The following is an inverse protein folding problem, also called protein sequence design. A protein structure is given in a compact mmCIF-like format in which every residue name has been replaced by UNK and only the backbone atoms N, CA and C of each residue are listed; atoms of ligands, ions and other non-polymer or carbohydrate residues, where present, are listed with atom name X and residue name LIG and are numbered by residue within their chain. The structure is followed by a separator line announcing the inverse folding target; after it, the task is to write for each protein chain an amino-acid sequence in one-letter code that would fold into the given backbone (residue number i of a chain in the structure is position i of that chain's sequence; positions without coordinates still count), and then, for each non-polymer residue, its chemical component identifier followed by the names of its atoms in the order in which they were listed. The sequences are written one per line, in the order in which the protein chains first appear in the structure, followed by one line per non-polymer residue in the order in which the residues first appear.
data_IF_420725053452
#
_entry.id   IF_420725053452
#
_cell.length_a   1.000
_cell.length_b   1.000
_cell.length_c   1.000
_cell.angle_alpha   90.00
_cell.angle_beta   90.00
_cell.angle_gamma   90.00
#
_symmetry.space_group_name_H-M   'P 1'
#
loop_
_entity.id
_entity.type
_entity.pdbx_description
1 polymer ?
#
# COMPACT_ATOMS: atom_id res chain seq x y z
N UNK A 1 19.42 -12.24 -14.69
CA UNK A 1 18.63 -11.56 -14.17
C UNK A 1 17.62 -12.04 -13.34
N UNK A 2 17.39 -12.12 -12.32
CA UNK A 2 16.69 -12.94 -11.63
C UNK A 2 15.27 -11.99 -11.31
N UNK A 3 13.90 -12.55 -11.83
CA UNK A 3 12.46 -11.95 -11.83
C UNK A 3 11.89 -12.24 -11.13
N UNK A 4 11.82 -12.17 -9.36
CA UNK A 4 10.88 -12.25 -8.44
C UNK A 4 9.41 -11.52 -8.87
N UNK A 5 8.80 -12.36 -8.67
CA UNK A 5 7.17 -11.92 -8.72
C UNK A 5 6.00 -12.78 -7.50
N UNK A 6 5.11 -11.90 -7.25
CA UNK A 6 4.35 -12.60 -6.41
C UNK A 6 2.42 -12.28 -6.46
N UNK A 7 1.92 -13.15 -5.82
CA UNK A 7 0.45 -12.49 -5.50
C UNK A 7 0.13 -12.85 -4.36
N UNK A 8 0.54 -11.65 -3.33
CA UNK A 8 0.60 -11.96 -2.13
C UNK A 8 -1.04 -11.95 -1.48
N UNK A 9 -1.95 -10.55 -2.27
CA UNK A 9 -3.27 -10.36 -1.88
C UNK A 9 -3.25 -9.75 -0.62
N UNK A 10 -1.78 -9.06 -0.74
CA UNK A 10 -1.46 -7.82 0.63
C UNK A 10 -2.63 -6.84 0.39
N UNK A 11 -3.10 -6.08 1.76
CA UNK A 11 -4.04 -5.13 1.84
C UNK A 11 -3.01 -3.69 2.05
N UNK A 12 -2.89 -2.94 1.40
CA UNK A 12 -1.93 -1.39 2.01
C UNK A 12 -3.13 -0.84 2.65
N UNK A 13 -2.93 -0.51 3.60
CA UNK A 13 -3.69 0.66 4.63
C UNK A 13 -2.84 2.28 4.17
N UNK A 14 -3.93 3.30 4.49
CA UNK A 14 -3.74 4.74 4.19
C UNK A 14 -3.57 4.52 5.69
N UNK A 15 -3.22 5.86 5.89
CA UNK A 15 -3.20 6.86 7.52
C UNK A 15 -5.06 6.72 8.34
N UNK A 16 -3.98 6.52 9.34
CA UNK A 16 -5.02 6.62 10.20
C UNK A 16 -6.04 7.98 10.69
N UNK A 17 -7.75 7.79 10.54
CA UNK A 17 -8.66 8.70 10.50
C UNK A 17 -9.68 8.51 11.57
N UNK A 18 -9.36 9.37 12.87
CA UNK A 18 -9.90 8.76 14.00
C UNK A 18 -11.55 8.93 14.21
N UNK A 19 -12.86 7.97 14.86
CA UNK A 19 -13.77 8.17 14.75
C UNK A 19 -13.94 8.42 16.14
N UNK A 20 -15.16 9.21 15.89
CA UNK A 20 -15.39 10.14 17.50
C UNK A 20 -16.86 9.92 17.79
N UNK A 21 -17.31 9.19 16.85
CA UNK A 21 -19.56 8.86 16.81
C UNK A 21 -19.50 7.84 16.04
N UNK A 22 -20.78 7.28 16.33
CA UNK A 22 -21.30 6.51 14.92
C UNK A 22 -22.78 6.46 15.33
N UNK A 23 -23.82 6.66 13.89
CA UNK A 23 -25.19 7.02 14.96
C UNK A 23 -25.60 5.40 13.67
N UNK A 24 -26.49 4.39 14.19
CA UNK A 24 -26.84 3.78 12.84
C UNK A 24 -27.96 3.97 13.34
N UNK A 25 -28.81 4.23 11.83
CA UNK A 25 -30.11 4.27 10.83
C UNK A 25 -30.72 4.01 10.32
N UNK A 26 -31.95 2.48 10.35
CA UNK A 26 -32.31 2.47 8.94
C UNK A 26 -31.47 1.51 8.13
N UNK A 27 -30.33 0.64 8.65
CA UNK A 27 -29.40 -0.23 8.36
C UNK A 27 -28.00 0.33 7.71
N UNK A 28 -28.14 1.70 7.80
CA UNK A 28 -27.06 2.76 7.85
C UNK A 28 -26.55 3.30 8.91
N UNK A 29 -25.14 3.28 8.75
CA UNK A 29 -24.50 3.87 9.76
C UNK A 29 -23.82 5.29 9.79
N UNK A 30 -24.16 6.34 9.72
CA UNK A 30 -23.10 7.40 10.41
C UNK A 30 -22.09 7.76 10.90
N UNK A 31 -20.57 7.56 10.66
CA UNK A 31 -19.70 7.88 11.24
C UNK A 31 -18.92 8.97 11.10
N UNK A 32 -19.05 9.72 12.47
CA UNK A 32 -18.15 11.10 12.73
C UNK A 32 -16.90 10.67 12.44
N UNK A 33 -15.63 11.57 11.80
CA UNK A 33 -14.33 11.24 12.03
C UNK A 33 -14.41 12.95 10.94
N UNK A 34 -13.73 13.43 12.12
CA UNK A 34 -13.18 15.36 11.51
C UNK A 34 -11.88 14.82 10.38
N UNK A 35 -12.87 15.92 9.36
CA UNK A 35 -11.82 15.56 8.25
C UNK A 35 -11.01 14.25 7.48
N UNK A 36 -12.31 13.51 7.38
CA UNK A 36 -11.94 12.35 7.00
C UNK A 36 -11.15 12.27 5.79
N UNK A 37 -11.35 13.16 4.40
CA UNK A 37 -11.41 13.39 3.19
C UNK A 37 -11.72 11.90 2.46
N UNK A 38 -12.42 11.01 2.79
CA UNK A 38 -13.09 9.87 2.04
C UNK A 38 -14.20 10.69 1.25
N UNK A 39 -14.08 9.54 0.42
CA UNK A 39 -14.89 9.55 -0.69
C UNK A 39 -16.26 8.32 -1.28
N UNK A 40 -17.55 8.59 -1.66
CA UNK A 40 -18.14 7.76 -2.07
C UNK A 40 -17.61 6.56 -2.96
N UNK A 41 -17.81 5.46 -2.64
CA UNK A 41 -17.28 3.99 -3.13
C UNK A 41 -15.72 3.61 -2.44
N UNK A 42 -14.94 4.50 -1.22
CA UNK A 42 -13.65 4.12 -0.67
C UNK A 42 -14.13 2.89 -0.09
N UNK A 43 -12.97 2.04 -0.15
CA UNK A 43 -13.06 0.95 0.44
C UNK A 43 -11.99 1.09 2.19
N UNK A 44 -12.51 0.69 2.82
CA UNK A 44 -12.25 1.47 4.26
C UNK A 44 -12.38 -0.18 5.43
N UNK A 45 -10.81 -0.34 5.82
CA UNK A 45 -11.24 -0.92 7.30
C UNK A 45 -11.32 0.03 8.22
N UNK A 46 -12.44 -0.49 9.22
CA UNK A 46 -12.71 0.56 10.41
C UNK A 46 -12.18 -0.68 11.24
N UNK A 47 -11.85 -0.32 12.87
CA UNK A 47 -11.46 -1.60 13.61
C UNK A 47 -11.21 -0.52 15.38
N UNK A 48 -10.97 -1.31 15.54
CA UNK A 48 -11.20 -0.50 17.67
C UNK A 48 -11.91 -0.23 18.28
N UNK A 49 -13.66 -0.20 17.32
CA UNK A 49 -14.70 0.21 17.87
C UNK A 49 -15.26 -0.34 18.97
N UNK A 50 -15.70 0.61 20.24
CA UNK A 50 -15.98 -0.39 21.65
C UNK A 50 -17.91 0.06 21.11
N UNK A 51 -18.30 -1.17 21.38
CA UNK A 51 -19.61 -0.49 21.27
C UNK A 51 -20.01 -0.69 19.63
N UNK A 52 -21.59 -1.06 18.69
CA UNK A 52 -21.53 -1.19 17.93
C UNK A 52 -20.27 -2.01 16.99
N UNK A 53 -20.11 -3.16 17.72
CA UNK A 53 -18.55 -4.12 17.03
C UNK A 53 -18.49 -4.52 15.91
N UNK A 54 -19.46 -4.96 15.40
CA UNK A 54 -19.97 -5.06 13.82
C UNK A 54 -19.20 -4.14 12.98
N UNK A 55 -18.69 -3.09 13.25
CA UNK A 55 -18.00 -1.98 12.28
C UNK A 55 -16.69 -2.35 12.52
N UNK A 56 -15.93 -3.16 13.54
CA UNK A 56 -14.62 -3.44 13.04
C UNK A 56 -14.23 -4.86 11.84
N UNK A 57 -14.63 -4.24 10.54
CA UNK A 57 -14.17 -5.07 9.55
C UNK A 57 -14.43 -3.91 8.30
N UNK A 58 -14.67 -4.42 7.23
CA UNK A 58 -13.95 -4.02 5.61
C UNK A 58 -15.47 -3.27 5.18
N UNK A 59 -15.74 -2.51 5.00
CA UNK A 59 -17.09 -1.62 4.36
C UNK A 59 -16.76 -0.98 2.91
N UNK A 60 -18.12 -0.15 1.97
CA UNK A 60 -17.45 0.75 1.20
C UNK A 60 -18.19 1.76 1.72
N UNK A 61 -17.71 2.78 1.82
CA UNK A 61 -17.92 4.43 2.01
C UNK A 61 -19.45 4.25 1.37
N UNK A 62 -20.62 4.18 1.56
CA UNK A 62 -22.14 4.63 0.58
C UNK A 62 -22.07 6.11 0.55
N UNK A 63 -22.43 7.06 1.18
CA UNK A 63 -22.04 8.26 1.13
C UNK A 63 -21.24 9.06 1.85
N UNK A 64 -21.16 10.31 1.68
CA UNK A 64 -19.88 11.60 2.53
C UNK A 64 -20.96 12.67 2.50
N UNK A 65 -21.54 12.49 3.71
CA UNK A 65 -22.83 13.94 4.28
C UNK A 65 -21.80 14.93 4.21
N UNK A 66 -20.89 15.18 4.92
CA UNK A 66 -19.80 16.35 4.98
C UNK A 66 -18.77 16.04 5.10
N UNK A 67 -17.66 17.03 5.54
CA UNK A 67 -16.39 17.06 5.54
C UNK A 67 -15.61 16.22 6.99
N UNK A 68 -16.76 16.22 7.86
CA UNK A 68 -16.70 15.06 9.04
C UNK A 68 -17.48 13.83 9.02
N UNK A 69 -18.01 13.61 8.34
CA UNK A 69 -18.86 12.26 8.07
C UNK A 69 -18.64 11.19 6.83
N UNK A 70 -18.71 10.32 7.17
CA UNK A 70 -19.41 9.11 6.24
C UNK A 70 -20.28 8.36 6.56
N UNK A 71 -21.29 7.54 5.36
CA UNK A 71 -21.97 6.38 6.04
C UNK A 71 -21.29 5.08 5.32
N UNK A 72 -21.53 3.87 6.17
CA UNK A 72 -21.70 2.87 5.94
C UNK A 72 -22.82 1.85 6.05
N UNK A 73 -22.77 0.89 5.06
CA UNK A 73 -24.00 -0.09 5.44
C UNK A 73 -23.96 -0.74 6.57
N UNK A 74 -24.68 -1.07 7.45
CA UNK A 74 -24.67 -1.98 8.72
C UNK A 74 -25.81 -2.55 8.98
N UNK A 75 -26.81 -3.70 8.67
CA UNK A 75 -27.96 -4.04 8.90
C UNK A 75 -28.23 -4.42 10.42
N UNK A 76 -27.39 -4.54 11.25
CA UNK A 76 -27.07 -4.79 12.68
C UNK A 76 -27.44 -3.24 13.70
N UNK A 77 -28.11 -3.28 14.08
CA UNK A 77 -28.59 -2.45 14.84
C UNK A 77 -28.39 -2.34 16.00
N UNK A 78 -26.91 -1.60 16.43
CA UNK A 78 -26.08 -1.70 17.73
C UNK A 78 -25.90 -0.04 18.16
N UNK A 79 -25.23 -0.04 19.46
CA UNK A 79 -24.72 1.71 20.35
C UNK A 79 -23.46 1.69 20.11
N UNK A 80 -22.78 2.48 19.26
CA UNK A 80 -21.29 3.03 19.58
C UNK A 80 -21.24 3.74 21.31
N UNK A 81 -20.12 2.96 21.51
CA UNK A 81 -19.60 3.60 23.29
C UNK A 81 -19.08 4.54 22.72
N UNK A 82 -17.19 4.39 22.43
CA UNK A 82 -16.49 4.98 22.06
C UNK A 82 -15.25 4.58 21.09
N UNK A 83 -14.41 4.74 20.57
CA UNK A 83 -13.08 4.78 20.06
C UNK A 83 -13.62 4.80 18.36
N UNK A 84 -12.38 3.85 17.95
CA UNK A 84 -12.68 3.44 16.65
C UNK A 84 -11.14 4.05 15.33
N UNK A 85 -10.87 3.30 14.73
CA UNK A 85 -10.38 4.33 13.68
C UNK A 85 -10.37 3.51 12.28
N UNK A 86 -11.02 4.28 11.27
CA UNK A 86 -10.90 3.98 9.57
C UNK A 86 -9.75 4.18 9.30
N UNK A 87 -9.10 3.42 8.00
CA UNK A 87 -7.79 3.50 7.25
C UNK A 87 -8.45 3.45 5.89
N UNK A 88 -8.24 3.64 4.87
CA UNK A 88 -8.25 3.11 3.54
C UNK A 88 -7.53 2.11 3.00
N UNK A 89 -8.27 1.05 2.21
CA UNK A 89 -7.92 -0.42 2.00
C UNK A 89 -7.39 -0.78 0.26
N UNK A 90 -6.29 -0.65 0.00
CA UNK A 90 -6.03 -1.33 -1.05
C UNK A 90 -5.66 -2.54 -1.21
N UNK A 91 -5.98 -3.45 -2.40
CA UNK A 91 -5.59 -4.46 -2.33
C UNK A 91 -4.50 -4.37 -3.51
N UNK A 92 -3.07 -5.47 -3.12
CA UNK A 92 -2.02 -5.83 -4.43
C UNK A 92 -2.42 -7.11 -4.72
N UNK A 93 -2.79 -7.14 -6.19
CA UNK A 93 -3.45 -8.17 -6.97
C UNK A 93 -1.88 -9.02 -7.39
N UNK A 94 -1.02 -8.34 -7.89
CA UNK A 94 -0.08 -8.42 -8.78
C UNK A 94 1.22 -7.85 -8.18
N UNK A 95 2.72 -8.20 -7.95
CA UNK A 95 4.05 -7.68 -8.03
C UNK A 95 5.05 -8.50 -8.57
N UNK A 96 6.01 -7.42 -9.35
CA UNK A 96 7.09 -7.98 -9.88
C UNK A 96 8.27 -7.10 -9.41
N UNK A 97 9.25 -7.94 -9.13
CA UNK A 97 10.61 -6.77 -8.51
C UNK A 97 11.81 -8.03 -9.54
N UNK A 98 12.63 -6.65 -10.24
CA UNK A 98 14.17 -6.94 -10.90
C UNK A 98 14.89 -6.23 -10.32
N UNK A 99 15.72 -7.52 -9.72
CA UNK A 99 17.26 -7.27 -9.05
C UNK A 99 18.11 -6.75 -9.75
N UNK A 100 19.15 -5.85 -10.27
CA UNK A 100 20.19 -5.83 -10.31
C UNK A 100 21.29 -5.69 -9.71
N UNK A 101 22.16 -6.67 -9.42
CA UNK A 101 23.46 -6.94 -8.50
C UNK A 101 24.24 -5.72 -9.12
N UNK A 102 25.30 -5.00 -8.38
CA UNK A 102 26.61 -4.34 -8.37
C UNK A 102 27.45 -5.52 -8.70
N UNK A 103 27.99 -5.03 -9.82
CA UNK A 103 29.53 -5.45 -9.62
C UNK A 103 30.81 -4.74 -9.89
N UNK A 104 31.90 -5.22 -8.51
CA UNK A 104 32.51 -4.07 -8.54
C UNK A 104 33.65 -4.93 -9.46
N UNK A 105 34.42 -4.29 -10.22
CA UNK A 105 35.85 -4.50 -10.82
C UNK A 105 36.77 -4.58 -9.62
N UNK A 106 37.28 -5.76 -9.34
CA UNK A 106 38.71 -6.16 -8.60
C UNK A 106 39.43 -6.16 -9.67
N UNK A 107 40.32 -5.21 -10.43
CA UNK A 107 41.37 -5.46 -11.08
C UNK A 107 42.63 -5.98 -9.55
N UNK A 108 42.54 -7.36 -9.66
CA UNK A 108 44.32 -7.57 -8.60
C UNK A 108 45.25 -7.39 -9.56
N UNK A 109 46.40 -7.02 -9.23
CA UNK A 109 47.54 -6.56 -9.99
C UNK A 109 48.34 -7.78 -10.68
N UNK A 110 47.79 -8.71 -10.62
CA UNK A 110 48.75 -9.70 -11.32
C UNK A 110 47.52 -10.55 -11.82
N UNK A 111 46.04 -9.96 -12.37
CA UNK A 111 45.30 -10.25 -13.67
C UNK A 111 45.98 -9.50 -14.84
N UNK A 112 46.74 -10.53 -16.05
CA UNK A 112 47.02 -10.12 -17.10
C UNK A 112 46.20 -10.27 -18.67
N UNK A 113 44.49 -11.01 -17.92
CA UNK A 113 44.13 -10.63 -19.11
C UNK A 113 42.53 -10.47 -18.85
N UNK A 114 42.26 -11.06 -17.09
CA UNK A 114 40.71 -10.87 -16.81
C UNK A 114 39.74 -9.61 -15.65
N UNK A 115 39.08 -9.32 -16.26
CA UNK A 115 38.43 -8.58 -15.10
C UNK A 115 37.71 -9.30 -14.58
N UNK A 116 38.02 -9.65 -13.33
CA UNK A 116 37.54 -9.91 -11.96
C UNK A 116 36.10 -8.73 -11.47
N UNK A 117 35.02 -9.41 -11.39
CA UNK A 117 33.84 -8.65 -10.80
C UNK A 117 32.95 -9.39 -9.48
N UNK A 118 33.33 -8.62 -7.91
CA UNK A 118 32.82 -9.11 -6.80
C UNK A 118 31.82 -8.72 -7.08
N UNK A 119 30.50 -9.47 -6.25
CA UNK A 119 29.42 -8.79 -5.94
C UNK A 119 29.48 -8.02 -5.27
N UNK A 120 29.15 -6.23 -5.39
CA UNK A 120 29.04 -5.13 -4.86
C UNK A 120 27.76 -5.13 -4.05
N UNK A 121 26.91 -5.91 -3.71
CA UNK A 121 25.51 -5.88 -2.97
C UNK A 121 24.46 -5.68 -4.34
N UNK A 122 23.22 -4.76 -3.66
CA UNK A 122 22.01 -4.58 -4.38
C UNK A 122 21.78 -2.98 -4.96
N UNK A 123 22.48 -3.05 -5.97
CA UNK A 123 22.26 -1.68 -6.88
C UNK A 123 21.25 -1.03 -7.12
N UNK A 124 20.37 -1.78 -7.88
CA UNK A 124 19.55 -1.26 -8.73
C UNK A 124 18.11 -1.99 -8.35
N UNK A 125 16.89 -1.72 -8.29
CA UNK A 125 16.06 -2.31 -8.03
C UNK A 125 14.65 -2.01 -9.17
N UNK A 126 14.47 -2.46 -9.42
CA UNK A 126 12.81 -2.07 -10.99
C UNK A 126 11.89 -2.98 -10.54
N UNK A 127 10.72 -2.17 -10.56
CA UNK A 127 9.58 -2.91 -9.92
C UNK A 127 8.50 -2.54 -10.87
N UNK A 128 7.30 -3.83 -10.72
CA UNK A 128 5.92 -2.87 -10.85
C UNK A 128 4.77 -3.51 -9.68
N UNK A 129 3.77 -2.60 -9.23
CA UNK A 129 3.32 -3.50 -8.45
C UNK A 129 1.79 -2.76 -9.13
N UNK A 130 0.78 -3.49 -9.24
CA UNK A 130 -0.36 -3.98 -9.78
C UNK A 130 -1.44 -4.06 -8.25
N UNK A 131 -2.37 -3.67 -8.81
CA UNK A 131 -3.45 -3.50 -7.54
C UNK A 131 -4.54 -3.27 -8.25
N UNK A 132 -5.61 -3.05 -6.94
CA UNK A 132 -6.87 -2.33 -7.03
C UNK A 132 -7.24 -1.52 -6.40
N UNK A 133 -6.96 0.26 -6.80
CA UNK A 133 -7.29 1.12 -5.64
C UNK A 133 -9.26 1.25 -5.64
N UNK A 134 -9.31 0.80 -4.85
CA UNK A 134 -10.77 0.97 -4.30
C UNK A 134 -11.44 2.28 -3.56
N UNK A 135 -11.37 2.99 -4.40
CA UNK A 135 -12.09 4.77 -4.12
C UNK A 135 -11.14 5.87 -3.50
N UNK A 136 -10.98 6.89 -3.62
CA UNK A 136 -10.36 8.05 -2.37
C UNK A 136 -9.22 7.96 -2.21
N UNK A 137 -8.15 6.60 -2.60
CA UNK A 137 -6.76 6.64 -1.94
C UNK A 137 -6.65 7.95 -3.27
N UNK A 138 -5.47 8.75 -3.63
CA UNK A 138 -4.82 9.48 -4.63
C UNK A 138 -3.50 7.79 -4.96
N UNK A 139 -3.94 7.80 -6.30
CA UNK A 139 -2.79 6.99 -6.65
C UNK A 139 -1.28 7.22 -6.21
N UNK A 140 -0.51 6.52 -6.12
CA UNK A 140 1.10 6.50 -6.17
C UNK A 140 1.12 7.74 -7.18
N UNK A 141 1.78 9.22 -6.86
CA UNK A 141 1.84 9.82 -7.64
C UNK A 141 3.02 9.70 -8.51
N UNK A 142 3.55 9.96 -10.35
CA UNK A 142 4.59 9.61 -10.70
C UNK A 142 5.37 10.98 -10.18
N UNK A 143 6.69 10.64 -9.77
CA UNK A 143 7.99 11.04 -9.02
C UNK A 143 7.51 11.07 -7.66
N UNK A 144 6.90 10.48 -6.58
CA UNK A 144 6.41 10.18 -5.53
C UNK A 144 7.68 9.35 -5.06
N UNK A 145 8.45 9.79 -4.20
CA UNK A 145 9.55 8.57 -3.38
C UNK A 145 8.51 7.78 -2.06
N UNK A 146 8.70 6.61 -2.46
CA UNK A 146 8.52 5.47 -1.16
C UNK A 146 9.56 5.00 -0.46
N UNK A 147 9.04 4.99 0.58
CA UNK A 147 9.60 4.15 1.10
C UNK A 147 9.93 2.37 0.85
N UNK A 148 10.41 2.09 0.24
CA UNK A 148 10.60 0.04 0.27
C UNK A 148 11.55 -1.04 1.11
N UNK A 149 11.28 -1.78 1.67
CA UNK A 149 11.56 -2.96 2.12
C UNK A 149 11.22 -4.29 1.27
N UNK A 150 12.11 -4.92 1.54
CA UNK A 150 12.50 -6.50 0.74
C UNK A 150 12.58 -7.41 1.52
N UNK A 151 12.27 -8.38 2.02
CA UNK A 151 12.41 -9.83 2.65
C UNK A 151 12.90 -10.54 1.64
N UNK A 152 14.34 -11.11 1.90
CA UNK A 152 14.58 -12.11 0.97
C UNK A 152 14.46 -13.09 1.72
N UNK A 153 14.65 -13.17 3.30
CA UNK A 153 13.90 -14.55 3.66
C UNK A 153 13.37 -13.73 5.04
N UNK A 154 12.95 -14.63 6.32
CA UNK A 154 12.47 -13.88 7.75
C UNK A 154 13.72 -13.25 8.47
N UNK A 155 14.98 -13.10 8.05
CA UNK A 155 16.28 -12.77 8.80
C UNK A 155 16.65 -12.10 7.71
N UNK A 156 16.22 -11.71 6.69
CA UNK A 156 17.47 -10.82 6.13
C UNK A 156 16.61 -9.82 5.06
N UNK A 157 16.54 -8.46 5.40
CA UNK A 157 16.04 -7.19 4.83
C UNK A 157 16.67 -6.69 3.99
N UNK A 158 16.25 -6.09 2.87
CA UNK A 158 17.03 -5.12 2.05
C UNK A 158 15.72 -3.09 2.02
N UNK A 159 16.34 -2.50 2.98
CA UNK A 159 15.41 -0.83 2.63
C UNK A 159 16.19 -0.61 1.88
N UNK A 160 14.79 0.97 1.35
CA UNK A 160 15.69 1.47 0.45
C UNK A 160 14.60 2.34 -0.16
N UNK A 161 15.07 3.66 -1.08
CA UNK A 161 13.43 4.40 -1.40
C UNK A 161 13.59 3.92 -2.79
N UNK A 162 12.00 3.90 -3.62
CA UNK A 162 11.67 3.90 -5.22
C UNK A 162 11.33 5.28 -4.97
N UNK A 163 11.62 5.63 -6.60
CA UNK A 163 10.66 6.94 -7.23
C UNK A 163 9.81 6.26 -7.83
N UNK A 164 8.41 6.56 -8.20
CA UNK A 164 7.33 6.02 -9.13
C UNK A 164 7.84 6.55 -10.49
N UNK A 165 8.04 6.07 -11.35
CA UNK A 165 8.97 6.14 -12.73
C UNK A 165 7.92 6.72 -13.96
N UNK A 166 6.54 5.90 -14.11
CA UNK A 166 5.69 6.10 -15.11
C UNK A 166 4.59 6.65 -14.41
N UNK A 167 3.47 7.60 -14.94
CA UNK A 167 2.22 7.21 -14.48
C UNK A 167 1.16 6.31 -14.40
N UNK A 168 1.06 5.84 -13.34
CA UNK A 168 -0.16 4.75 -13.33
C UNK A 168 -0.80 4.79 -14.07
N UNK A 169 -1.89 3.80 -15.65
CA UNK A 169 -2.95 3.80 -15.88
C UNK A 169 -4.04 3.44 -15.13
N UNK A 170 -4.99 4.28 -14.51
CA UNK A 170 -6.26 4.19 -13.75
C UNK A 170 -6.80 4.03 -14.96
N UNK A 171 -7.64 2.68 -15.35
CA UNK A 171 -8.76 1.90 -15.76
C UNK A 171 -9.62 2.42 -14.73
N UNK A 172 -10.76 3.28 -14.88
CA UNK A 172 -12.02 3.15 -14.76
C UNK A 172 -12.67 1.85 -15.26
N UNK A 173 -13.13 1.23 -14.23
CA UNK A 173 -13.99 0.02 -14.50
C UNK A 173 -15.63 1.03 -14.14
N UNK A 174 -16.46 1.02 -14.87
CA UNK A 174 -17.68 1.57 -14.89
C UNK A 174 -18.23 0.33 -13.49
N UNK A 175 -19.42 1.27 -12.90
CA UNK A 175 -19.69 0.63 -11.53
C UNK A 175 -19.48 0.43 -10.05
N UNK A 176 -18.90 1.70 -9.75
CA UNK A 176 -18.25 1.47 -8.33
C UNK A 176 -17.12 0.25 -7.95
N UNK A 177 -16.70 -0.34 -8.98
CA UNK A 177 -15.38 -1.69 -9.05
C UNK A 177 -14.33 -0.82 -8.79
N UNK A 178 -13.35 -1.95 -8.05
CA UNK A 178 -12.01 -1.57 -8.10
C UNK A 178 -11.29 -0.46 -9.15
N UNK A 179 -10.69 0.16 -9.20
CA UNK A 179 -9.55 0.68 -9.91
C UNK A 179 -8.28 0.46 -9.92
N UNK A 180 -8.61 -0.55 -11.45
CA UNK A 180 -6.83 -1.07 -11.50
C UNK A 180 -5.96 -0.50 -11.71
N UNK A 181 -4.81 -0.33 -10.92
CA UNK A 181 -3.61 0.61 -10.69
C UNK A 181 -1.88 -0.70 -11.03
N UNK A 182 -1.49 0.19 -12.24
CA UNK A 182 0.06 -0.32 -11.97
C UNK A 182 0.68 0.82 -11.89
N UNK A 183 1.67 0.29 -11.17
CA UNK A 183 3.13 1.71 -11.02
C UNK A 183 3.93 1.10 -11.22
N UNK A 184 5.51 1.68 -11.98
CA UNK A 184 6.41 1.15 -12.08
C UNK A 184 7.22 1.75 -11.06
N UNK A 185 8.29 1.04 -10.39
CA UNK A 185 8.87 1.96 -9.50
C UNK A 185 10.40 1.59 -9.90
N UNK A 186 11.27 2.99 -9.68
CA UNK A 186 12.85 2.73 -9.65
C UNK A 186 13.39 2.80 -8.24
N UNK A 187 14.20 1.66 -7.55
CA UNK A 187 14.72 1.92 -6.67
C UNK A 187 15.93 3.18 -6.66
N UNK A 188 16.43 4.10 -5.78
CA UNK A 188 17.51 5.02 -6.01
C UNK A 188 18.10 5.09 -4.91
N UNK A 189 19.35 5.65 -4.77
CA UNK A 189 20.40 5.42 -4.09
C UNK A 189 21.10 3.86 -3.71
N UNK A 190 21.72 3.95 -2.53
CA UNK A 190 22.00 2.78 -1.89
C UNK A 190 21.24 1.64 -1.02
N UNK A 191 21.23 0.45 -1.31
CA UNK A 191 20.09 -0.37 -0.33
C UNK A 191 21.00 -0.63 0.67
N UNK A 192 20.48 -0.40 1.71
CA UNK A 192 20.72 -1.08 3.43
C UNK A 192 20.36 -2.39 3.49
N UNK A 193 21.23 -3.64 4.08
CA UNK A 193 20.93 -4.48 3.92
C UNK A 193 20.78 -4.27 5.69
N UNK A 194 19.74 -5.39 6.14
CA UNK A 194 19.73 -5.84 7.68
C UNK A 194 19.71 -7.10 7.61
N UNK A 195 20.47 -7.57 8.54
CA UNK A 195 20.49 -9.20 9.09
C UNK A 195 20.42 -9.56 9.95
N UNK A 196 18.80 -9.72 11.02
CA UNK A 196 18.50 -10.19 12.08
C UNK A 196 18.63 -11.77 12.28
N UNK A 197 20.14 -11.81 12.65
CA UNK A 197 20.70 -12.77 12.80
C UNK A 197 20.33 -13.16 14.76
#
# INVERSE_FOLDING_TARGET
MAKISGKDGKVLHGSEITITGAVHDTGVVTVTAAANGLSVGDRILIGDVVGMTDLNTHFVVATVPGVDSFTVALTTAQTYTSGGTARRSAKITNWNIKKTLGLKETSDSGSVSGKDFLPDGLYEIDGAIEGLIEGGINNIQFGAVIGLVLHEDDDVTWSGNGIINEEGEALQVSGGDPVKFSNTFKGTGAWLRTDNT
#
